data_IF_235939023959
#
_entry.id   IF_235939023959
#
_cell.length_a   1.000
_cell.length_b   1.000
_cell.length_c   1.000
_cell.angle_alpha   90.00
_cell.angle_beta   90.00
_cell.angle_gamma   90.00
#
_symmetry.space_group_name_H-M   'P 1'
#
loop_
_entity.id
_entity.type
_entity.pdbx_description
1 polymer ?
#
# COMPACT_ATOMS: atom_id res chain seq x y z
N UNK A 1 -0.19 4.05 15.41
CA UNK A 1 0.94 4.73 16.07
C UNK A 1 1.18 4.40 14.45
N UNK A 2 2.02 5.70 14.12
CA UNK A 2 2.81 5.70 12.42
C UNK A 2 3.60 6.57 12.71
N UNK A 3 5.02 6.56 12.26
CA UNK A 3 5.78 6.55 11.77
C UNK A 3 6.36 6.98 10.65
N UNK A 4 6.31 8.66 10.16
CA UNK A 4 6.24 9.07 9.00
C UNK A 4 8.48 9.72 8.67
N UNK A 5 8.25 10.19 7.42
CA UNK A 5 9.42 10.76 7.35
C UNK A 5 11.02 10.01 8.07
N UNK A 6 10.49 8.76 8.02
CA UNK A 6 11.78 8.04 8.26
C UNK A 6 13.18 8.15 8.03
N UNK A 7 13.39 8.09 6.42
CA UNK A 7 14.88 8.06 5.92
C UNK A 7 15.55 7.02 6.44
N UNK A 8 15.46 6.27 6.99
CA UNK A 8 15.93 5.09 7.64
C UNK A 8 17.24 4.61 6.17
N UNK A 9 18.13 4.51 6.16
CA UNK A 9 18.90 3.84 4.91
C UNK A 9 19.84 2.83 5.22
N UNK A 10 19.78 1.58 4.62
CA UNK A 10 20.90 0.39 4.62
C UNK A 10 21.12 -0.14 3.24
N UNK A 11 21.86 -1.00 3.53
CA UNK A 11 22.10 -1.51 1.80
C UNK A 11 22.17 -3.10 2.40
N UNK A 12 21.08 -4.17 1.18
CA UNK A 12 21.55 -5.51 1.35
C UNK A 12 22.11 -5.82 -0.23
N UNK A 13 23.59 -6.17 -0.31
CA UNK A 13 24.31 -6.93 -1.21
C UNK A 13 24.42 -5.38 -1.97
N UNK A 14 23.91 -5.30 -3.41
CA UNK A 14 24.17 -3.97 -4.33
C UNK A 14 23.16 -3.44 -4.24
N UNK A 15 22.06 -3.25 -3.11
CA UNK A 15 20.64 -2.99 -3.56
C UNK A 15 20.65 -1.85 -2.35
N UNK A 16 20.08 -0.56 -2.24
CA UNK A 16 20.06 0.54 -0.96
C UNK A 16 18.27 0.31 -0.59
N UNK A 17 18.32 0.01 0.46
CA UNK A 17 16.81 0.39 0.81
C UNK A 17 16.52 1.92 1.49
N UNK A 18 15.56 2.77 1.31
CA UNK A 18 15.50 3.70 2.39
C UNK A 18 14.06 3.50 2.93
N UNK A 19 13.43 3.20 4.35
CA UNK A 19 12.21 3.23 4.70
C UNK A 19 11.96 4.23 5.05
N UNK A 20 10.36 4.69 4.39
CA UNK A 20 9.84 5.75 4.75
C UNK A 20 8.67 6.05 5.62
N UNK A 21 7.92 4.93 5.77
CA UNK A 21 7.26 4.88 6.78
C UNK A 21 6.82 3.93 7.96
N UNK A 22 6.40 3.33 8.73
CA UNK A 22 6.15 2.46 9.30
C UNK A 22 5.10 2.55 10.43
N UNK A 23 4.05 1.71 10.04
CA UNK A 23 2.70 1.65 11.13
C UNK A 23 2.33 0.86 11.73
N UNK A 24 1.95 0.68 12.70
CA UNK A 24 0.80 -0.22 13.20
C UNK A 24 -0.60 0.26 13.23
N UNK A 25 -1.23 -0.34 12.42
CA UNK A 25 -3.21 0.22 12.69
C UNK A 25 -4.11 -0.83 12.89
N UNK A 26 -4.90 -0.33 13.00
CA UNK A 26 -6.30 -1.52 13.02
C UNK A 26 -6.92 -1.02 12.33
N UNK A 27 -7.45 -1.83 11.00
CA UNK A 27 -7.76 -1.60 9.54
C UNK A 27 -9.31 -1.70 9.51
N UNK A 28 -10.32 -0.55 10.75
CA UNK A 28 -11.61 -0.23 10.84
C UNK A 28 -12.24 0.27 9.13
N UNK A 29 -11.41 0.43 8.71
CA UNK A 29 -12.20 0.88 6.71
C UNK A 29 -10.91 0.17 6.12
N UNK A 30 -11.69 -0.40 4.95
CA UNK A 30 -10.99 -0.97 4.00
C UNK A 30 -10.04 -0.05 3.48
N UNK A 31 -8.62 -0.77 2.73
CA UNK A 31 -7.76 0.04 2.23
C UNK A 31 -8.37 -0.46 0.48
N UNK A 32 -8.58 0.97 -0.35
CA UNK A 32 -9.18 0.64 -1.36
C UNK A 32 -8.38 0.31 -2.74
N UNK A 33 -8.10 -0.25 -3.46
CA UNK A 33 -7.30 -1.07 -4.90
C UNK A 33 -6.76 0.35 -5.08
N UNK A 34 -5.24 0.21 -4.98
CA UNK A 34 -4.32 1.26 -5.19
C UNK A 34 -3.26 0.00 -5.56
N UNK A 35 -1.56 0.71 -6.21
CA UNK A 35 -0.93 0.21 -6.47
C UNK A 35 0.76 1.39 -6.74
N UNK A 36 1.66 0.34 -6.03
CA UNK A 36 2.74 1.46 -5.73
C UNK A 36 3.79 1.90 -6.94
N UNK A 37 4.29 2.86 -6.90
CA UNK A 37 5.60 3.59 -7.59
C UNK A 37 6.74 2.22 -8.45
N UNK A 38 7.33 2.70 -9.27
CA UNK A 38 8.67 1.78 -9.73
C UNK A 38 9.09 1.07 -8.80
N UNK A 39 9.85 1.86 -7.73
CA UNK A 39 10.78 1.47 -6.83
C UNK A 39 10.41 1.26 -5.27
N UNK A 40 8.89 1.15 -4.98
CA UNK A 40 8.21 1.82 -3.76
C UNK A 40 7.52 -0.27 -3.68
N UNK A 41 7.53 -0.35 -2.19
CA UNK A 41 7.12 -1.84 -1.91
C UNK A 41 6.65 -1.60 0.01
N UNK A 42 5.28 -2.33 -0.31
CA UNK A 42 4.92 -2.49 0.79
C UNK A 42 4.76 -3.45 1.85
N UNK A 43 5.75 -4.06 3.12
CA UNK A 43 5.30 -5.00 3.42
C UNK A 43 4.20 -5.02 4.56
N UNK A 44 3.32 -6.36 4.29
CA UNK A 44 2.28 -6.41 5.73
C UNK A 44 2.12 -7.28 6.63
N UNK A 45 2.27 -7.13 7.95
CA UNK A 45 1.86 -8.10 8.90
C UNK A 45 0.83 -8.14 9.55
N UNK A 46 -0.31 -9.12 9.68
CA UNK A 46 -1.16 -8.68 10.03
C UNK A 46 -0.84 -9.73 11.64
N UNK A 47 -1.40 -9.26 12.71
CA UNK A 47 -0.64 -9.27 14.01
C UNK A 47 -2.43 -9.86 14.92
N UNK A 48 -3.35 -9.06 14.58
CA UNK A 48 -4.71 -9.83 14.80
C UNK A 48 -5.58 -9.58 13.71
N UNK A 49 -7.52 -10.34 14.14
CA UNK A 49 -8.50 -10.23 12.86
C UNK A 49 -8.00 -10.54 11.66
N UNK A 50 -9.39 -10.60 11.04
CA UNK A 50 -9.52 -11.50 9.77
C UNK A 50 -10.01 -10.89 8.45
N UNK A 51 -9.62 -10.69 7.12
CA UNK A 51 -9.82 -10.26 5.92
C UNK A 51 -9.54 -11.35 4.87
N UNK A 52 -9.48 -10.01 4.03
CA UNK A 52 -9.45 -10.73 2.36
C UNK A 52 -8.14 -9.79 1.76
N UNK A 53 -7.34 -10.22 1.34
CA UNK A 53 -6.21 -9.15 0.40
C UNK A 53 -7.05 -9.61 -0.87
N UNK A 54 -6.95 -8.88 -1.63
CA UNK A 54 -7.08 -9.09 -3.35
C UNK A 54 -6.04 -8.86 -4.04
N UNK A 55 -5.25 -9.43 -4.98
CA UNK A 55 -4.29 -8.55 -5.43
C UNK A 55 -3.81 -9.17 -6.66
N UNK A 56 -3.98 -8.26 -7.95
CA UNK A 56 -3.40 -9.13 -9.31
C UNK A 56 -4.79 -9.90 -9.53
N UNK A 57 -6.21 -9.09 -9.04
CA UNK A 57 -7.31 -9.88 -9.52
C UNK A 57 -7.56 -11.28 -8.52
N UNK A 58 -6.73 -11.72 -7.54
CA UNK A 58 -6.74 -13.27 -6.98
C UNK A 58 -6.99 -12.93 -5.48
N UNK A 59 -8.11 -13.75 -4.97
CA UNK A 59 -8.27 -13.39 -2.93
C UNK A 59 -8.24 -13.99 -2.85
N UNK A 60 -7.32 -13.64 -1.76
CA UNK A 60 -6.51 -14.53 -0.54
C UNK A 60 -7.32 -13.65 1.15
N UNK A 61 -7.26 -15.09 1.28
CA UNK A 61 -7.90 -15.20 2.93
C UNK A 61 -6.55 -14.46 4.07
N UNK A 62 -6.58 -13.60 4.79
CA UNK A 62 -5.74 -12.82 5.69
C UNK A 62 -6.34 -13.69 7.16
N UNK A 63 -5.27 -13.85 7.85
CA UNK A 63 -5.69 -14.65 9.02
C UNK A 63 -4.36 -13.88 9.71
N UNK A 64 -4.35 -14.01 11.21
CA UNK A 64 -3.09 -13.71 12.25
C UNK A 64 -2.15 -14.35 11.66
N UNK A 65 -1.05 -13.87 11.66
CA UNK A 65 0.45 -14.55 11.50
C UNK A 65 0.41 -13.99 9.48
N UNK A 66 -0.51 -13.65 8.78
CA UNK A 66 -0.23 -13.59 7.41
C UNK A 66 0.87 -12.40 7.17
N UNK A 67 1.68 -12.62 6.32
CA UNK A 67 2.55 -11.83 5.85
C UNK A 67 2.97 -11.83 4.02
N UNK A 68 2.20 -10.74 3.87
CA UNK A 68 2.75 -10.66 2.52
C UNK A 68 3.65 -9.10 2.13
N UNK A 69 3.70 -9.00 0.80
CA UNK A 69 4.46 -7.94 0.31
C UNK A 69 4.17 -7.22 -1.16
N UNK A 70 3.81 -5.82 -1.22
CA UNK A 70 3.45 -5.63 -2.51
C UNK A 70 4.08 -4.64 -2.99
N UNK A 71 4.79 -4.58 -4.09
CA UNK A 71 6.12 -3.85 -4.86
C UNK A 71 5.87 -3.24 -5.94
N UNK A 72 6.21 -3.14 -6.83
CA UNK A 72 5.70 -1.64 -7.68
C UNK A 72 5.19 -2.48 -8.89
N UNK A 73 3.47 -1.49 -9.03
CA UNK A 73 3.11 -2.15 -10.33
C UNK A 73 1.85 -3.15 -9.75
N UNK A 74 2.43 -4.07 -8.22
CA UNK A 74 0.58 -4.37 -7.95
C UNK A 74 -0.14 -4.02 -7.57
N UNK A 75 -1.18 -4.52 -8.00
CA UNK A 75 -2.47 -3.93 -7.55
C UNK A 75 -3.24 -4.30 -6.76
N UNK A 76 -3.44 -4.14 -5.90
CA UNK A 76 -4.11 -4.63 -4.89
C UNK A 76 -4.90 -4.16 -3.67
N UNK A 77 -5.69 -4.92 -2.68
CA UNK A 77 -6.91 -3.79 -2.00
C UNK A 77 -6.70 -4.74 -0.75
N UNK A 78 -7.17 -4.71 0.54
CA UNK A 78 -7.41 -4.94 1.89
C UNK A 78 -8.55 -4.63 2.39
N UNK A 79 -9.89 -6.08 2.30
CA UNK A 79 -10.86 -5.90 2.92
C UNK A 79 -10.41 -6.23 4.19
N UNK A 80 -11.11 -5.66 5.56
CA UNK A 80 -11.25 -6.04 7.02
C UNK A 80 -12.29 -6.69 7.33
N UNK A 81 -12.65 -7.69 8.18
CA UNK A 81 -13.85 -7.92 8.49
C UNK A 81 -14.61 -7.16 9.77
N UNK A 82 -15.52 -6.56 9.87
CA UNK A 82 -15.88 -5.73 11.17
C UNK A 82 -16.18 -6.24 12.30
N UNK A 83 -16.36 -7.21 12.11
CA UNK A 83 -16.33 -8.50 13.50
C UNK A 83 -15.08 -8.28 14.22
N UNK A 84 -14.53 -8.32 13.29
CA UNK A 84 -12.76 -8.71 14.16
C UNK A 84 -12.27 -8.11 13.16
N UNK A 85 -11.54 -6.55 13.04
CA UNK A 85 -10.99 -5.97 12.17
C UNK A 85 -9.58 -6.64 12.35
N UNK A 86 -8.41 -6.43 11.41
CA UNK A 86 -6.85 -6.63 11.07
C UNK A 86 -6.32 -5.64 12.16
N UNK A 87 -5.28 -6.43 12.43
CA UNK A 87 -4.19 -4.98 13.23
C UNK A 87 -2.77 -5.53 12.28
N UNK A 88 -2.35 -4.28 11.52
CA UNK A 88 -1.29 -4.75 10.76
C UNK A 88 -0.27 -4.01 11.07
N UNK A 89 1.03 -4.26 11.20
CA UNK A 89 2.19 -3.95 11.34
C UNK A 89 2.53 -3.38 9.25
N UNK A 90 2.72 -2.66 9.01
CA UNK A 90 3.34 -2.02 7.81
C UNK A 90 4.63 -1.09 7.56
N UNK A 91 5.39 -1.62 6.79
CA UNK A 91 6.25 -1.18 6.57
C UNK A 91 7.00 -0.58 4.77
N UNK A 92 6.66 0.51 4.64
CA UNK A 92 6.89 1.17 3.63
C UNK A 92 8.18 1.62 3.24
N UNK A 93 8.91 1.48 2.06
CA UNK A 93 9.86 1.85 1.50
C UNK A 93 10.29 1.80 0.31
N UNK A 94 11.40 1.98 -0.03
CA UNK A 94 11.73 2.51 -1.73
C UNK A 94 13.30 1.32 -1.93
N UNK A 95 13.50 1.01 -2.91
CA UNK A 95 14.91 0.14 -3.16
C UNK A 95 15.40 1.39 -4.35
N UNK A 96 16.65 1.70 -4.51
CA UNK A 96 17.52 1.75 -5.26
C UNK A 96 18.90 0.90 -5.41
N UNK A 97 18.86 0.80 -7.28
CA UNK A 97 20.32 -0.19 -7.61
C UNK A 97 21.22 0.42 -7.66
N UNK A 98 22.38 0.25 -7.36
CA UNK A 98 23.39 0.73 -7.87
C UNK A 98 23.86 -0.01 -9.52
N UNK A 99 23.78 0.95 -10.54
CA UNK A 99 24.01 -0.08 -11.84
C UNK A 99 24.81 -1.02 -12.02
N UNK A 100 25.78 -1.37 -11.00
CA UNK A 100 27.50 -2.08 -11.30
C UNK A 100 27.02 -3.67 -11.05
N UNK A 101 26.45 -4.62 -11.79
CA UNK A 101 26.30 -6.08 -11.75
C UNK A 101 25.15 -6.91 -11.33
N UNK A 102 25.06 -7.60 -12.26
CA UNK A 102 23.88 -8.63 -11.77
C UNK A 102 23.85 -8.74 -10.49
N UNK A 103 22.85 -8.55 -9.85
CA UNK A 103 22.73 -9.32 -8.29
C UNK A 103 22.58 -10.59 -8.69
N UNK A 104 23.53 -12.02 -7.72
CA UNK A 104 23.72 -13.14 -8.35
C UNK A 104 23.34 -13.57 -6.92
N UNK A 105 22.75 -13.11 -5.72
CA UNK A 105 22.65 -12.99 -4.72
C UNK A 105 21.10 -13.36 -4.19
N UNK A 106 20.73 -13.48 -2.71
CA UNK A 106 19.68 -13.94 -2.21
C UNK A 106 18.34 -12.25 -2.83
N UNK A 107 19.21 -11.17 -2.86
CA UNK A 107 18.67 -10.20 -3.16
C UNK A 107 17.51 -10.29 -4.97
N UNK A 108 18.28 -11.30 -5.68
CA UNK A 108 17.30 -11.35 -7.13
C UNK A 108 16.44 -12.14 -6.88
N UNK A 109 16.33 -12.71 -6.30
CA UNK A 109 14.85 -13.49 -5.57
C UNK A 109 14.11 -12.52 -4.78
N UNK A 110 14.15 -11.78 -4.01
CA UNK A 110 13.22 -10.16 -3.66
C UNK A 110 12.62 -9.51 -5.13
N UNK A 111 13.47 -9.20 -5.75
CA UNK A 111 13.73 -8.22 -7.03
C UNK A 111 12.52 -8.91 -8.10
N UNK A 112 12.69 -10.52 -8.20
CA UNK A 112 11.90 -11.02 -9.32
C UNK A 112 10.18 -11.20 -8.33
N UNK A 113 10.49 -11.09 -7.56
CA UNK A 113 8.79 -11.52 -6.54
C UNK A 113 8.45 -10.25 -6.51
N UNK A 114 7.90 -8.87 -7.21
CA UNK A 114 7.15 -8.28 -6.34
C UNK A 114 5.96 -7.96 -5.59
N UNK A 115 5.72 -9.21 -5.93
CA UNK A 115 4.20 -9.65 -4.94
C UNK A 115 4.53 -11.13 -4.37
N UNK A 116 4.34 -11.77 -2.91
CA UNK A 116 4.46 -12.67 -2.31
C UNK A 116 3.62 -12.55 -0.83
N UNK A 117 2.97 -13.46 -0.57
CA UNK A 117 1.62 -14.02 0.46
C UNK A 117 2.01 -15.00 0.62
N UNK A 118 2.43 -15.50 2.19
CA UNK A 118 2.59 -16.35 3.08
C UNK A 118 2.07 -16.16 4.64
N UNK A 119 2.81 -16.97 5.17
CA UNK A 119 2.65 -17.23 7.04
C UNK A 119 3.68 -16.76 7.77
N UNK A 120 3.99 -15.67 8.55
CA UNK A 120 5.31 -15.36 9.30
C UNK A 120 5.10 -16.61 10.65
N UNK A 121 6.71 -16.83 11.28
CA UNK A 121 7.07 -17.24 12.16
C UNK A 121 6.89 -16.52 13.29
N UNK A 122 6.77 -17.00 14.22
CA UNK A 122 7.37 -15.71 15.75
C UNK A 122 8.07 -14.90 15.62
N UNK A 123 9.27 -15.22 15.01
CA UNK A 123 10.27 -14.63 15.27
C UNK A 123 9.89 -13.28 14.10
N UNK A 124 9.23 -12.93 13.23
CA UNK A 124 8.77 -11.57 12.54
C UNK A 124 7.95 -10.92 13.45
N UNK A 125 7.36 -11.42 14.19
CA UNK A 125 6.42 -11.10 15.14
C UNK A 125 7.32 -10.54 16.13
N UNK A 126 7.82 -11.02 16.70
CA UNK A 126 8.84 -10.41 17.67
C UNK A 126 9.63 -9.07 17.18
N UNK A 127 10.17 -9.04 15.58
CA UNK A 127 11.38 -8.56 15.00
C UNK A 127 10.41 -7.14 14.83
N UNK A 128 9.01 -7.52 14.62
CA UNK A 128 8.29 -5.98 14.08
C UNK A 128 8.09 -5.02 15.96
N UNK A 129 8.05 -5.93 16.93
CA UNK A 129 7.70 -5.61 18.43
C UNK A 129 9.22 -4.75 18.11
N UNK A 130 10.30 -5.52 18.02
CA UNK A 130 11.33 -4.50 18.91
C UNK A 130 11.48 -3.13 17.65
N UNK A 131 10.89 -3.40 16.24
CA UNK A 131 11.19 -2.25 15.48
C UNK A 131 10.15 -1.11 16.11
N UNK A 132 8.97 -1.52 16.50
CA UNK A 132 8.14 -0.18 17.25
C UNK A 132 8.68 -0.23 18.31
N UNK A 133 9.49 -0.96 19.59
CA UNK A 133 10.05 -0.45 20.71
C UNK A 133 11.18 0.74 20.40
N UNK A 134 12.33 0.36 19.83
CA UNK A 134 13.13 1.00 19.28
C UNK A 134 12.53 2.92 18.83
N UNK A 135 11.71 2.68 17.83
CA UNK A 135 10.89 4.07 17.45
C UNK A 135 10.16 4.74 18.37
N UNK A 136 9.58 4.10 19.43
CA UNK A 136 8.50 4.80 20.71
C UNK A 136 9.76 5.17 21.50
N UNK A 137 10.91 4.55 22.09
CA UNK A 137 11.52 5.06 22.96
C UNK A 137 12.81 5.47 22.88
N UNK A 138 13.22 5.25 21.69
CA UNK A 138 14.52 5.77 20.93
C UNK A 138 16.14 5.43 22.16
N UNK A 139 15.92 4.43 22.29
CA UNK A 139 16.95 3.89 23.69
C UNK A 139 18.64 4.76 23.09
N UNK A 140 19.23 4.43 23.78
CA UNK A 140 21.04 4.93 22.96
C UNK A 140 21.29 3.82 22.39
N UNK A 141 21.62 4.24 20.72
CA UNK A 141 21.89 3.50 19.94
C UNK A 141 21.29 3.05 18.85
N UNK A 142 19.64 3.51 19.20
CA UNK A 142 18.65 3.04 18.38
C UNK A 142 18.77 3.43 16.77
N UNK A 143 19.57 4.60 16.46
CA UNK A 143 19.67 4.55 15.30
C UNK A 143 20.78 4.03 14.54
N UNK A 144 21.37 2.99 15.21
CA UNK A 144 22.35 1.78 14.89
C UNK A 144 21.41 0.75 14.60
N UNK A 145 20.64 0.45 15.96
CA UNK A 145 19.59 -0.61 15.92
C UNK A 145 18.60 -0.81 14.82
N UNK A 146 17.92 0.61 14.60
CA UNK A 146 17.08 0.34 13.52
C UNK A 146 17.04 -0.12 12.22
N UNK A 147 18.35 0.37 11.57
CA UNK A 147 18.45 -0.39 10.17
C UNK A 147 19.09 -1.87 10.19
N UNK A 148 19.51 -2.29 11.39
CA UNK A 148 19.82 -3.85 11.49
C UNK A 148 18.30 -4.54 11.44
N UNK A 149 17.52 -4.26 12.55
CA UNK A 149 16.47 -4.97 12.68
C UNK A 149 15.72 -4.70 11.26
N UNK A 150 15.78 -3.96 10.46
CA UNK A 150 14.85 -3.77 9.62
C UNK A 150 15.26 -4.71 7.91
N UNK A 151 17.00 -4.64 8.47
CA UNK A 151 17.60 -5.50 7.32
C UNK A 151 17.49 -6.89 7.68
N UNK A 152 17.14 -7.27 8.96
CA UNK A 152 17.18 -8.92 9.55
C UNK A 152 15.27 -8.98 8.67
N UNK A 153 14.40 -8.15 8.80
CA UNK A 153 13.26 -7.94 8.19
C UNK A 153 13.26 -8.26 6.94
N UNK A 154 13.61 -7.59 5.98
CA UNK A 154 14.12 -8.20 4.78
C UNK A 154 14.79 -9.48 4.56
N UNK A 155 15.73 -9.76 4.66
CA UNK A 155 16.22 -11.07 4.58
C UNK A 155 15.48 -12.23 5.22
N UNK A 156 14.44 -11.61 6.38
CA UNK A 156 13.91 -13.42 6.55
C UNK A 156 12.73 -13.02 5.78
N UNK A 157 12.24 -12.08 4.89
CA UNK A 157 11.22 -12.33 4.49
C UNK A 157 11.53 -13.19 3.23
N UNK A 158 12.75 -12.75 2.93
CA UNK A 158 13.08 -13.18 1.00
C UNK A 158 13.58 -14.86 1.61
N UNK A 159 13.44 -15.21 3.05
CA UNK A 159 13.96 -16.63 3.08
C UNK A 159 12.61 -17.38 2.72
N UNK A 160 11.62 -16.84 3.21
CA UNK A 160 9.95 -17.30 2.71
C UNK A 160 10.08 -17.36 1.00
N UNK A 161 10.31 -16.42 -0.01
CA UNK A 161 10.25 -16.75 -1.06
C UNK A 161 11.04 -18.21 -1.64
N UNK A 162 11.99 -18.24 -1.09
CA UNK A 162 12.05 -19.71 -1.86
C UNK A 162 11.59 -20.98 -1.18
N UNK A 163 10.55 -20.97 -0.39
CA UNK A 163 9.94 -21.88 0.11
C UNK A 163 8.44 -22.60 -0.61
N UNK A 164 8.25 -21.75 -1.08
CA UNK A 164 7.04 -21.36 -2.07
C UNK A 164 7.20 -21.71 -3.24
N UNK A 165 6.05 -21.92 -4.31
CA UNK A 165 6.40 -21.97 -5.84
C UNK A 165 5.79 -20.90 -6.44
N UNK A 166 6.53 -19.64 -6.38
CA UNK A 166 5.83 -18.28 -7.04
C UNK A 166 6.34 -17.77 -8.29
N UNK A 167 4.71 -17.61 -8.68
CA UNK A 167 4.60 -17.56 -10.45
C UNK A 167 5.55 -16.06 -10.93
N UNK A 168 6.35 -16.13 -11.71
CA UNK A 168 7.33 -14.98 -12.40
C UNK A 168 6.02 -14.13 -12.72
N UNK A 169 6.30 -12.41 -12.23
CA UNK A 169 5.63 -11.21 -12.61
C UNK A 169 6.60 -10.76 -13.39
N UNK A 170 6.52 -10.90 -15.10
CA UNK A 170 7.41 -10.61 -15.92
C UNK A 170 7.11 -8.68 -15.93
N UNK A 171 8.39 -7.55 -15.41
CA UNK A 171 8.33 -6.43 -15.02
C UNK A 171 9.48 -5.37 -14.95
N UNK A 172 10.48 -5.34 -16.44
CA UNK A 172 10.97 -4.53 -15.49
C UNK A 172 11.40 -2.94 -16.36
N UNK A 173 11.62 -2.18 -14.98
CA UNK A 173 11.08 -1.01 -15.53
C UNK A 173 12.57 -0.04 -14.57
N UNK A 174 12.73 0.86 -15.47
CA UNK A 174 14.16 1.42 -15.50
C UNK A 174 13.89 2.68 -13.97
N UNK A 175 14.74 3.17 -13.30
CA UNK A 175 14.65 3.95 -12.29
C UNK A 175 14.51 5.73 -12.90
N UNK A 176 13.99 6.48 -12.22
CA UNK A 176 14.39 8.04 -12.66
C UNK A 176 13.99 8.27 -10.97
N UNK A 177 15.25 9.15 -11.05
CA UNK A 177 14.79 9.82 -9.54
C UNK A 177 14.13 10.98 -9.30
N UNK A 178 13.28 10.65 -8.31
CA UNK A 178 12.59 11.71 -7.91
C UNK A 178 12.55 11.78 -6.66
N UNK A 179 12.37 12.75 -5.78
CA UNK A 179 12.03 12.81 -4.19
C UNK A 179 10.88 12.01 -3.98
N UNK A 180 11.63 10.99 -3.29
CA UNK A 180 10.74 9.08 -2.59
C UNK A 180 9.64 9.24 -1.85
N UNK A 181 9.62 10.50 -0.78
CA UNK A 181 8.85 11.06 -0.12
C UNK A 181 7.55 11.36 -0.84
N UNK A 182 7.86 12.36 -2.10
CA UNK A 182 6.95 12.52 -2.72
C UNK A 182 5.28 11.92 -3.56
N UNK A 183 6.07 10.61 -3.42
CA UNK A 183 5.12 9.29 -4.09
C UNK A 183 4.16 9.05 -2.64
N UNK A 184 5.19 8.53 -1.79
CA UNK A 184 4.22 8.27 -0.16
C UNK A 184 3.43 9.20 0.03
N UNK A 185 3.79 10.14 -0.21
CA UNK A 185 2.34 11.80 -0.16
C UNK A 185 1.21 11.54 -0.93
N UNK A 186 1.83 10.97 -2.07
CA UNK A 186 0.60 11.48 -3.34
C UNK A 186 0.12 9.54 -3.02
N UNK A 187 0.34 8.56 -2.59
CA UNK A 187 0.11 7.48 -2.35
C UNK A 187 -1.50 7.75 -1.40
N UNK A 188 -0.54 8.30 -0.35
CA UNK A 188 -1.13 8.04 1.19
C UNK A 188 -2.37 9.07 0.95
N UNK A 189 -2.43 10.34 -0.20
CA UNK A 189 -3.19 11.12 0.08
C UNK A 189 -4.73 10.85 -0.65
N UNK A 190 -4.48 9.53 -1.97
CA UNK A 190 -5.24 9.02 -2.36
C UNK A 190 -6.00 7.80 -1.87
N UNK A 191 -5.23 7.53 -0.78
CA UNK A 191 -5.56 6.24 -0.28
C UNK A 191 -7.02 6.94 0.91
N UNK A 192 -6.22 7.75 1.80
CA UNK A 192 -6.73 7.99 2.82
C UNK A 192 -8.06 9.37 2.90
N UNK A 193 -7.35 10.35 2.24
CA UNK A 193 -7.72 11.94 2.22
C UNK A 193 -8.86 12.08 0.42
N UNK A 194 -9.34 11.20 0.02
CA UNK A 194 -9.70 11.03 -1.33
C UNK A 194 -10.84 11.74 -1.45
N UNK A 195 -11.82 11.98 -0.04
CA UNK A 195 -12.58 12.45 0.12
C UNK A 195 -12.99 14.10 -0.27
N UNK A 196 -12.22 14.84 0.32
CA UNK A 196 -11.83 15.95 0.66
C UNK A 196 -10.38 16.63 0.19
N UNK A 197 -9.60 16.00 -0.47
CA UNK A 197 -8.49 16.26 -1.66
C UNK A 197 -8.84 16.90 -2.50
N UNK A 198 -8.26 18.21 -2.37
CA UNK A 198 -8.27 19.01 -3.67
C UNK A 198 -6.85 18.65 -4.32
N UNK A 199 -6.64 19.32 -5.19
CA UNK A 199 -4.79 19.64 -6.06
C UNK A 199 -4.15 20.58 -5.40
N UNK A 200 -4.91 21.28 -4.86
CA UNK A 200 -4.05 22.29 -4.27
C UNK A 200 -3.35 22.05 -2.95
N UNK A 201 -4.47 21.38 -2.15
CA UNK A 201 -4.18 20.40 -0.64
C UNK A 201 -2.75 19.74 -1.27
N UNK A 202 -2.93 18.81 -2.23
CA UNK A 202 -2.21 17.85 -2.62
C UNK A 202 -0.62 18.79 -2.80
N UNK A 203 -0.71 19.44 -3.64
CA UNK A 203 0.98 20.44 -3.82
C UNK A 203 1.25 21.01 -2.92
N UNK A 204 0.70 21.62 -2.00
CA UNK A 204 1.09 21.72 -0.72
C UNK A 204 1.64 20.85 -0.26
N UNK A 205 0.81 19.81 -0.01
CA UNK A 205 1.64 18.26 1.01
C UNK A 205 2.76 17.91 0.51
N UNK A 206 2.83 17.86 -1.12
CA UNK A 206 4.11 17.98 -1.85
C UNK A 206 5.33 18.40 -2.07
N UNK A 207 4.85 19.95 -1.63
CA UNK A 207 5.66 20.95 -1.87
C UNK A 207 5.97 21.81 -3.07
N UNK A 208 5.11 21.18 -3.90
CA UNK A 208 5.20 21.67 -5.61
C UNK A 208 4.14 22.42 -5.99
N UNK A 209 4.21 23.21 -7.16
CA UNK A 209 3.20 23.83 -7.87
C UNK A 209 2.04 22.59 -8.51
N UNK A 210 0.44 23.50 -8.81
CA UNK A 210 -0.62 22.85 -9.03
C UNK A 210 0.42 22.29 -10.50
N UNK A 211 0.85 22.31 -11.44
CA UNK A 211 1.06 22.48 -12.56
C UNK A 211 2.54 20.98 -12.89
N UNK A 212 3.03 21.61 -11.44
CA UNK A 212 4.06 20.49 -11.69
C UNK A 212 3.47 19.15 -10.81
N UNK A 213 2.53 19.07 -9.97
CA UNK A 213 1.85 17.94 -9.69
C UNK A 213 1.39 17.23 -10.26
N UNK A 214 0.39 18.07 -11.43
CA UNK A 214 -0.27 17.28 -12.32
C UNK A 214 0.48 16.76 -13.63
N UNK A 215 1.76 17.30 -13.81
CA UNK A 215 3.08 17.00 -14.74
C UNK A 215 3.35 15.59 -13.59
N UNK A 216 3.76 15.46 -12.84
CA UNK A 216 4.04 14.30 -12.16
C UNK A 216 3.21 13.22 -11.64
N UNK A 217 2.22 13.26 -11.56
CA UNK A 217 0.81 12.21 -11.76
C UNK A 217 0.79 11.96 -12.92
N UNK A 218 0.55 12.45 -14.05
CA UNK A 218 0.58 12.27 -15.61
C UNK A 218 1.80 11.21 -15.81
N UNK A 219 2.99 11.84 -15.33
CA UNK A 219 4.22 11.27 -15.82
C UNK A 219 4.55 9.65 -14.97
N UNK A 220 3.69 9.58 -13.73
CA UNK A 220 3.91 8.44 -13.07
C UNK A 220 3.27 7.71 -13.45
N UNK A 221 1.84 7.86 -12.71
CA UNK A 221 0.22 7.29 -13.05
C UNK A 221 -0.73 6.75 -14.36
N UNK A 222 -0.21 8.17 -15.26
CA UNK A 222 -0.37 8.36 -16.14
C UNK A 222 -2.10 8.54 -16.64
N UNK A 223 -2.13 9.00 -15.43
CA UNK A 223 -3.99 10.06 -14.96
C UNK A 223 -3.23 11.44 -14.70
N UNK A 224 -4.72 11.89 -14.81
CA UNK A 224 -4.71 12.90 -14.15
C UNK A 224 -5.31 13.51 -12.65
N UNK A 225 -5.05 14.54 -11.71
CA UNK A 225 -5.36 14.61 -10.58
C UNK A 225 -7.05 14.03 -10.14
N UNK A 226 -7.96 14.29 -11.20
CA UNK A 226 -9.45 14.20 -11.13
C UNK A 226 -9.28 12.72 -11.40
N UNK A 227 -8.78 12.41 -12.60
CA UNK A 227 -9.21 10.61 -12.68
C UNK A 227 -8.53 9.67 -11.52
N UNK A 228 -7.51 10.07 -11.04
CA UNK A 228 -6.69 9.29 -9.98
C UNK A 228 -7.64 9.54 -8.70
N UNK A 229 -8.49 10.61 -8.16
CA UNK A 229 -9.21 10.81 -7.27
C UNK A 229 -10.81 10.33 -7.20
N UNK A 230 -10.73 10.00 -8.48
CA UNK A 230 -12.44 9.64 -9.00
C UNK A 230 -11.90 7.67 -8.93
N UNK A 231 -10.56 7.13 -9.35
CA UNK A 231 -10.37 6.13 -8.81
C UNK A 231 -10.16 5.82 -7.79
N UNK A 232 -9.88 6.30 -6.69
CA UNK A 232 -9.78 5.81 -5.35
C UNK A 232 -11.23 6.11 -4.53
N UNK A 233 -12.06 7.24 -4.90
CA UNK A 233 -13.33 7.32 -4.40
C UNK A 233 -14.25 6.06 -4.99
N UNK A 234 -14.11 5.37 -6.14
CA UNK A 234 -14.51 4.44 -6.87
C UNK A 234 -14.36 2.81 -6.33
N UNK A 235 -13.09 2.89 -5.78
CA UNK A 235 -12.55 1.49 -5.21
C UNK A 235 -13.28 1.81 -3.73
N UNK A 236 -13.23 2.75 -3.26
CA UNK A 236 -13.93 3.07 -1.78
C UNK A 236 -15.52 2.68 -1.88
N UNK A 237 -15.94 3.24 -3.18
CA UNK A 237 -17.53 2.44 -3.25
C UNK A 237 -17.83 1.75 -2.96
N UNK A 238 -16.81 0.35 -4.11
CA UNK A 238 -17.01 -0.59 -4.48
C UNK A 238 -17.05 -1.68 -2.92
N UNK A 239 -16.27 -1.07 -2.31
CA UNK A 239 -16.31 -2.21 -0.76
C UNK A 239 -17.52 -1.12 0.13
N UNK A 240 -17.92 -0.37 0.27
CA UNK A 240 -19.11 0.26 1.33
C UNK A 240 -19.83 -0.30 0.67
N UNK A 241 -20.65 -0.32 -0.74
CA UNK A 241 -21.67 -1.19 -1.60
C UNK A 241 -21.79 -2.37 -0.81
N UNK A 242 -21.23 -3.37 -0.49
CA UNK A 242 -20.93 -4.16 0.02
C UNK A 242 -21.98 -4.56 1.18
N UNK A 243 -21.89 -3.66 2.02
CA UNK A 243 -22.76 -3.33 3.38
C UNK A 243 -23.98 -3.16 3.11
N UNK A 244 -25.06 -3.81 3.21
CA UNK A 244 -26.23 -4.13 2.64
C UNK A 244 -27.38 -2.97 3.42
N UNK A 245 -26.89 -2.47 4.65
CA UNK A 245 -27.27 -1.80 5.23
C UNK A 245 -27.10 -0.58 5.11
N UNK A 246 -25.94 -0.04 4.23
CA UNK A 246 -25.81 1.36 3.85
C UNK A 246 -26.50 2.18 2.66
N UNK A 247 -27.54 2.99 2.90
CA UNK A 247 -27.87 3.77 1.82
C UNK A 247 -26.77 4.46 0.83
N UNK A 248 -27.22 4.14 -0.06
CA UNK A 248 -26.80 5.08 -1.77
C UNK A 248 -26.42 6.13 -1.48
N UNK A 249 -27.42 7.30 -0.73
CA UNK A 249 -26.88 8.67 -0.57
C UNK A 249 -25.97 8.48 0.93
N UNK A 250 -25.87 7.92 1.42
CA UNK A 250 -24.96 8.05 2.98
C UNK A 250 -23.60 7.68 2.30
N UNK A 251 -23.76 6.63 1.48
CA UNK A 251 -22.03 6.05 0.40
C UNK A 251 -21.95 7.20 -0.37
N UNK A 252 -22.41 8.10 -0.98
CA UNK A 252 -22.02 9.39 -2.12
C UNK A 252 -21.46 10.17 -1.14
N UNK A 253 -22.43 10.54 0.31
CA UNK A 253 -21.62 11.51 1.12
C UNK A 253 -20.52 10.95 1.73
N UNK A 254 -20.49 9.54 2.14
CA UNK A 254 -18.93 9.69 2.45
C UNK A 254 -17.92 9.63 1.67
N UNK A 255 -17.83 9.48 0.45
CA UNK A 255 -16.82 9.59 -0.57
C UNK A 255 -16.61 11.37 -1.01
N UNK A 256 -17.89 11.84 -0.24
CA UNK A 256 -17.25 13.32 -1.39
C UNK A 256 -18.31 13.92 -2.24
N UNK A 257 -19.11 12.86 -2.80
CA UNK A 257 -20.35 13.87 -4.17
C UNK A 257 -20.86 14.11 -2.87
N UNK A 258 -21.72 15.73 -4.08
CA UNK A 258 -22.19 16.36 -3.55
C UNK A 258 -23.86 16.00 -3.26
N UNK A 259 -23.93 15.00 -4.79
CA UNK A 259 -25.45 14.34 -4.61
C UNK A 259 -25.48 13.28 -4.84
N UNK A 260 -26.13 12.19 -4.25
CA UNK A 260 -26.53 10.19 -4.88
C UNK A 260 -26.23 10.15 -6.27
N UNK A 261 -27.17 11.50 -7.09
CA UNK A 261 -27.32 11.42 -8.84
C UNK A 261 -25.66 11.29 -8.92
N UNK A 262 -25.02 12.28 -9.03
CA UNK A 262 -23.21 12.68 -9.19
C UNK A 262 -22.86 11.43 -8.48
N UNK A 263 -22.59 10.64 -7.91
CA UNK A 263 -22.45 9.60 -7.38
C UNK A 263 -22.41 8.57 -8.38
N UNK A 264 -24.26 7.91 -8.66
CA UNK A 264 -24.20 6.89 -9.64
C UNK A 264 -23.86 7.50 -10.87
N UNK A 265 -24.01 8.83 -11.48
CA UNK A 265 -23.50 8.91 -12.89
C UNK A 265 -21.56 8.58 -12.99
N UNK A 266 -21.14 8.99 -12.06
CA UNK A 266 -19.66 8.62 -11.95
C UNK A 266 -19.46 6.96 -11.99
N UNK A 267 -20.38 6.34 -10.53
CA UNK A 267 -19.94 5.04 -10.86
C UNK A 267 -20.68 4.13 -11.93
N UNK A 268 -21.50 4.63 -12.58
CA UNK A 268 -22.29 4.14 -13.83
C UNK A 268 -21.06 4.82 -14.95
N UNK A 269 -20.39 5.53 -15.30
CA UNK A 269 -19.23 5.49 -16.15
C UNK A 269 -18.26 4.89 -16.21
N UNK A 270 -17.83 4.28 -15.04
CA UNK A 270 -16.90 3.10 -14.95
C UNK A 270 -16.59 1.93 -14.75
N UNK A 271 -18.18 1.93 -13.87
CA UNK A 271 -18.23 0.04 -14.04
C UNK A 271 -19.55 -0.47 -15.06
N UNK A 272 -20.34 0.33 -15.94
CA UNK A 272 -21.07 0.38 -17.11
C UNK A 272 -22.40 -0.28 -15.90
N UNK A 273 -22.35 0.08 -14.56
CA UNK A 273 -23.89 -0.81 -14.19
C UNK A 273 -24.28 0.55 -12.84
N UNK A 274 -25.41 0.51 -12.32
CA UNK A 274 -25.35 1.54 -10.93
C UNK A 274 -25.23 0.63 -9.71
N UNK A 275 -24.65 1.74 -8.62
CA UNK A 275 -24.40 0.91 -7.26
C UNK A 275 -25.49 0.22 -6.77
N UNK A 276 -26.81 0.17 -7.24
CA UNK A 276 -27.65 -0.44 -6.74
C UNK A 276 -27.64 -2.21 -7.62
N UNK A 277 -27.00 -1.86 -8.75
CA UNK A 277 -27.51 -3.01 -9.76
C UNK A 277 -25.84 -3.89 -8.84
N UNK A 278 -25.23 -3.35 -9.21
CA UNK A 278 -23.45 -3.82 -8.40
C UNK A 278 -24.08 -4.43 -6.89
N UNK A 279 -24.63 -3.54 -6.32
CA UNK A 279 -25.22 -4.57 -4.98
C UNK A 279 -25.02 -5.89 -4.83
N UNK A 280 -26.64 -5.40 -5.59
CA UNK A 280 -27.13 -6.79 -6.45
C UNK A 280 -26.81 -8.21 -6.67
N UNK A 281 -25.62 -8.10 -7.53
CA UNK A 281 -24.55 -8.66 -8.08
C UNK A 281 -23.66 -9.24 -7.40
N UNK A 282 -23.63 -8.78 -6.19
CA UNK A 282 -22.29 -9.20 -5.06
C UNK A 282 -23.07 -10.30 -4.25
N UNK A 283 -22.38 -11.56 -4.59
CA UNK A 283 -22.75 -12.68 -3.90
C UNK A 283 -22.46 -12.21 -1.85
N UNK A 284 -23.92 -12.35 -1.09
CA UNK A 284 -24.04 -11.96 0.03
C UNK A 284 -23.08 -12.94 1.00
#
# INVERSE_FOLDING_TARGET
>A
MKYRDLKITFSIENIDFTILSICLEKLVRPIPKHSHSKSSYELHYISYGYGTLIAQGQEYAITPGSLFMTGPGVSHEQISYPEDPMTEYCVYFQISKEMAGASTGIMNTFLEHPFWIGTAENSIHMLMKQIFQELESHPAGYELMLPSLLQQLILLLTRHYKQEDVLPVSGTTKSTNINDLTYLIIEEAFLYDYRDLTLDALAKQVKLGKRQTERLLKKHYNKTFQQKRTEARMSAACILLQDSKKGIAAIAEELGYSSPEHFTNAFKNIYNMTPTAFRKGSPS
#
